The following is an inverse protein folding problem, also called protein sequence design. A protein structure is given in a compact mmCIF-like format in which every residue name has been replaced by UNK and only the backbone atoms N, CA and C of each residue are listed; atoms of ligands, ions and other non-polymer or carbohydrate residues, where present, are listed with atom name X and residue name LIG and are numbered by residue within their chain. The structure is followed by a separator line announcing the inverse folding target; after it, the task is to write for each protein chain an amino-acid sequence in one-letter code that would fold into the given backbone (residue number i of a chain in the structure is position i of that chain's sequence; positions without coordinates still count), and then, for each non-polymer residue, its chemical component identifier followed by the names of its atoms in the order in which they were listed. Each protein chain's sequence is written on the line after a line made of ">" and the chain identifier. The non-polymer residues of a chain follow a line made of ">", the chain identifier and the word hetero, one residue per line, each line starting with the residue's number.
data_IF_434296151485
#
_entry.id   IF_434296151485
#
_cell.length_a   1.000
_cell.length_b   1.000
_cell.length_c   1.000
_cell.angle_alpha   90.00
_cell.angle_beta   90.00
_cell.angle_gamma   90.00
#
_symmetry.space_group_name_H-M   'P 1'
#
loop_
_entity.id
_entity.type
_entity.pdbx_description
1 polymer ?
#
# COMPACT_ATOMS: atom_id res chain seq x y z
N UNK A 1 6.36 0.54 -23.82
CA UNK A 1 6.69 0.30 -22.14
C UNK A 1 8.22 -0.34 -22.54
N UNK A 2 8.93 0.10 -21.26
CA UNK A 2 9.77 -0.44 -20.94
C UNK A 2 9.67 -1.77 -20.71
N UNK A 3 10.77 -2.79 -21.10
CA UNK A 3 10.66 -4.02 -20.48
C UNK A 3 10.67 -4.10 -18.84
N UNK A 4 9.64 -5.50 -18.38
CA UNK A 4 9.91 -5.57 -16.87
C UNK A 4 11.19 -5.68 -16.45
N UNK A 5 12.17 -6.54 -17.43
CA UNK A 5 13.70 -6.94 -16.62
C UNK A 5 14.35 -5.50 -16.54
N UNK A 6 14.09 -4.66 -17.34
CA UNK A 6 14.92 -3.27 -17.08
C UNK A 6 14.54 -2.68 -16.06
N UNK A 7 13.49 -2.50 -15.61
CA UNK A 7 12.28 -1.84 -14.01
C UNK A 7 13.04 -2.75 -13.19
N UNK A 8 13.31 -4.22 -13.35
CA UNK A 8 14.12 -4.87 -11.87
C UNK A 8 15.36 -4.79 -11.87
N UNK A 9 16.19 -4.01 -13.05
CA UNK A 9 17.44 -3.81 -12.81
C UNK A 9 17.60 -2.69 -12.57
N UNK A 10 16.31 -1.92 -12.23
CA UNK A 10 17.09 -0.12 -12.03
C UNK A 10 16.40 -0.52 -10.38
N UNK A 11 15.21 -1.20 -10.60
CA UNK A 11 14.89 -1.22 -8.92
C UNK A 11 15.73 -2.03 -7.46
N UNK A 12 16.89 -2.73 -8.47
CA UNK A 12 17.51 -3.64 -7.31
C UNK A 12 18.56 -3.21 -7.36
N UNK A 13 19.32 -2.08 -8.36
CA UNK A 13 20.09 -0.84 -7.84
C UNK A 13 19.95 0.35 -7.05
N UNK A 14 18.63 0.49 -6.92
CA UNK A 14 17.84 1.67 -6.33
C UNK A 14 17.84 1.15 -4.72
N UNK A 15 17.69 -0.06 -4.19
CA UNK A 15 17.52 -0.62 -3.15
C UNK A 15 18.98 -1.08 -2.63
N UNK A 16 20.03 -1.33 -3.45
CA UNK A 16 21.19 -1.51 -2.81
C UNK A 16 22.12 -0.47 -2.79
N UNK A 17 21.50 0.80 -3.22
CA UNK A 17 21.87 2.19 -2.79
C UNK A 17 21.10 2.92 -1.34
N UNK A 18 19.81 2.37 -1.66
CA UNK A 18 18.94 3.16 -0.35
C UNK A 18 19.32 2.27 0.84
N UNK A 19 18.93 1.13 0.55
CA UNK A 19 19.16 0.25 2.34
C UNK A 19 20.62 -0.07 2.96
N UNK A 20 20.41 -0.42 3.57
CA UNK A 20 21.88 -1.46 4.60
C UNK A 20 21.65 -2.68 4.08
N UNK A 21 22.96 -3.56 4.25
CA UNK A 21 23.28 -4.89 3.89
C UNK A 21 21.96 -5.72 4.22
N UNK A 22 21.95 -5.53 5.43
CA UNK A 22 20.77 -6.04 6.49
C UNK A 22 19.16 -6.28 5.86
N UNK A 23 18.83 -4.87 5.65
CA UNK A 23 17.48 -4.22 5.18
C UNK A 23 17.29 -5.29 3.32
N UNK A 24 18.18 -4.87 2.62
CA UNK A 24 18.15 -4.75 1.02
C UNK A 24 18.31 -6.60 1.51
N UNK A 25 18.86 -7.39 2.53
CA UNK A 25 18.63 -9.11 2.68
C UNK A 25 17.45 -9.67 2.97
N UNK A 26 16.19 -9.06 3.46
CA UNK A 26 15.55 -8.80 4.22
C UNK A 26 14.12 -9.19 3.01
N UNK A 27 12.89 -9.74 3.15
CA UNK A 27 12.21 -9.77 2.28
C UNK A 27 11.41 -8.52 2.18
N UNK A 28 11.06 -7.73 2.75
CA UNK A 28 10.36 -5.95 2.25
C UNK A 28 11.33 -5.19 0.70
N UNK A 29 10.36 -4.84 0.16
CA UNK A 29 10.67 -3.67 -0.97
C UNK A 29 10.96 -4.81 -1.57
N UNK A 30 11.27 -6.13 -1.59
CA UNK A 30 11.95 -6.93 -3.08
C UNK A 30 11.62 -6.91 -4.60
N UNK A 31 10.30 -6.55 -4.56
CA UNK A 31 9.69 -6.70 -6.20
C UNK A 31 8.69 -4.96 -5.79
N UNK A 32 9.11 -4.21 -7.02
CA UNK A 32 8.50 -2.87 -7.31
C UNK A 32 7.34 -2.73 -6.80
N UNK A 33 6.63 -3.99 -7.27
CA UNK A 33 5.04 -3.60 -7.14
C UNK A 33 4.98 -4.25 -5.25
N UNK A 34 5.63 -4.17 -4.64
CA UNK A 34 5.23 -4.23 -3.12
C UNK A 34 5.09 -2.85 -2.60
N UNK A 35 5.99 -1.97 -3.01
CA UNK A 35 5.68 -0.47 -2.81
C UNK A 35 4.13 0.15 -3.20
N UNK A 36 3.85 -0.77 -4.16
CA UNK A 36 2.30 -0.24 -4.30
C UNK A 36 1.55 -1.15 -3.57
N UNK A 37 1.22 -1.95 -3.05
CA UNK A 37 1.28 -2.85 -1.63
C UNK A 37 0.82 -2.19 -0.55
N UNK A 38 2.17 -1.44 -0.11
CA UNK A 38 2.41 -1.00 0.77
C UNK A 38 1.76 0.78 0.94
N UNK A 39 2.16 1.08 0.06
CA UNK A 39 1.50 2.50 -0.57
C UNK A 39 -0.75 2.49 -0.24
N UNK A 40 -0.89 1.43 -0.72
CA UNK A 40 -2.08 1.47 -0.69
C UNK A 40 -3.11 0.90 0.75
N UNK A 41 -2.59 0.06 1.25
CA UNK A 41 -2.80 -0.30 2.65
C UNK A 41 -2.31 0.82 3.50
N UNK A 42 -1.13 1.34 3.18
CA UNK A 42 -1.09 2.84 4.22
C UNK A 42 -2.32 3.71 3.97
N UNK A 43 -2.43 4.15 2.24
CA UNK A 43 -3.80 4.98 2.15
C UNK A 43 -4.88 4.35 3.78
N UNK A 44 -5.03 3.69 3.31
CA UNK A 44 -6.80 2.39 3.58
C UNK A 44 -6.68 2.77 5.09
N UNK A 45 -5.40 2.47 5.94
CA UNK A 45 -4.95 2.33 7.27
C UNK A 45 -5.14 3.84 7.58
N UNK A 46 -4.96 4.75 6.86
CA UNK A 46 -5.19 6.27 7.32
C UNK A 46 -6.52 6.72 7.15
N UNK A 47 -7.45 5.87 6.92
CA UNK A 47 -8.72 6.26 7.06
C UNK A 47 -9.16 7.28 5.72
N UNK A 48 -8.70 6.56 5.11
CA UNK A 48 -8.60 7.60 3.12
C UNK A 48 -10.05 6.09 2.68
N UNK A 49 -10.86 6.95 1.77
CA UNK A 49 -12.23 6.31 1.48
C UNK A 49 -11.73 5.22 0.57
N UNK A 50 -11.79 4.01 0.34
CA UNK A 50 -12.09 2.80 -0.45
C UNK A 50 -12.14 3.63 -1.86
N UNK A 51 -13.25 4.05 -2.04
CA UNK A 51 -13.40 4.60 -3.24
C UNK A 51 -12.34 5.37 -3.60
N UNK A 52 -11.82 6.54 -2.89
CA UNK A 52 -10.83 7.53 -3.56
C UNK A 52 -9.20 6.69 -3.78
N UNK A 53 -9.10 5.67 -3.07
CA UNK A 53 -8.25 4.79 -2.93
C UNK A 53 -8.10 4.41 -4.75
N UNK A 54 -9.11 3.38 -4.42
CA UNK A 54 -9.28 2.70 -6.11
C UNK A 54 -9.33 3.41 -6.87
N UNK A 55 -9.98 4.94 -7.58
CA UNK A 55 -9.50 5.97 -8.51
C UNK A 55 -8.25 5.95 -8.47
N UNK A 56 -7.32 6.76 -7.20
CA UNK A 56 -5.82 7.00 -7.59
C UNK A 56 -5.04 5.72 -7.80
N UNK A 57 -5.90 4.24 -7.68
CA UNK A 57 -5.11 3.03 -7.53
C UNK A 57 -5.02 2.59 -9.20
N UNK A 58 -6.25 3.26 -10.23
CA UNK A 58 -6.77 2.84 -11.36
C UNK A 58 -7.14 1.04 -11.19
N UNK A 59 -7.74 1.12 -10.36
CA UNK A 59 -8.75 -0.34 -10.35
C UNK A 59 -10.43 -0.09 -9.44
N UNK A 60 -10.97 -1.03 -9.86
CA UNK A 60 -12.58 -1.17 -8.78
C UNK A 60 -12.36 -1.01 -7.39
N UNK A 61 -13.33 -0.79 -6.75
CA UNK A 61 -13.42 -0.89 -5.30
C UNK A 61 -13.40 -2.33 -4.57
N UNK A 62 -13.92 -3.28 -5.58
CA UNK A 62 -14.02 -4.51 -5.56
C UNK A 62 -12.55 -5.21 -5.71
N UNK A 63 -11.60 -4.64 -6.29
CA UNK A 63 -10.80 -5.43 -6.75
C UNK A 63 -9.88 -4.85 -5.26
N UNK A 64 -9.73 -3.58 -5.02
CA UNK A 64 -9.38 -3.38 -4.51
C UNK A 64 -9.46 -3.72 -2.58
N UNK A 65 -11.07 -3.84 -2.33
CA UNK A 65 -11.47 -4.49 -0.66
C UNK A 65 -10.96 -5.99 -1.15
N UNK A 66 -10.95 -7.07 -2.11
CA UNK A 66 -10.73 -7.99 -1.71
C UNK A 66 -9.33 -8.24 -1.83
N UNK A 67 -8.60 -7.57 -2.33
CA UNK A 67 -6.88 -7.35 -1.77
C UNK A 67 -6.71 -6.75 -0.47
N UNK A 68 -7.31 -6.14 -0.44
CA UNK A 68 -6.68 -5.37 1.07
C UNK A 68 -7.81 -5.69 2.41
N UNK A 69 -8.99 -5.88 2.17
CA UNK A 69 -9.93 -6.00 3.48
C UNK A 69 -8.92 -6.69 4.76
N UNK A 70 -8.26 -7.47 4.80
CA UNK A 70 -7.39 -8.25 6.02
C UNK A 70 -6.60 -7.13 6.60
N UNK A 71 -5.84 -6.48 5.90
CA UNK A 71 -5.27 -5.27 6.08
C UNK A 71 -5.80 -4.27 6.70
N UNK A 72 -7.21 -3.91 7.11
CA UNK A 72 -7.75 -2.54 7.44
C UNK A 72 -8.15 -3.35 9.08
N UNK A 73 -6.80 -3.26 10.30
CA UNK A 73 -7.07 -3.57 11.42
C UNK A 73 -7.04 -2.74 12.12
N UNK A 74 -8.70 -2.37 12.68
CA UNK A 74 -8.20 -1.30 13.91
C UNK A 74 -9.28 -0.32 13.03
N UNK A 75 -10.12 -0.02 11.89
CA UNK A 75 -10.68 0.73 11.24
C UNK A 75 -11.83 0.53 11.86
N UNK A 76 -12.66 0.01 12.68
CA UNK A 76 -14.08 0.12 13.42
C UNK A 76 -13.70 0.79 14.63
N UNK A 77 -12.30 1.05 15.58
CA UNK A 77 -12.41 1.51 17.01
C UNK A 77 -12.35 3.23 16.16
N UNK A 78 -11.81 3.68 15.36
CA UNK A 78 -11.90 4.67 14.59
C UNK A 78 -12.57 5.43 13.61
N UNK A 79 -13.62 4.48 13.39
CA UNK A 79 -14.58 4.59 13.00
C UNK A 79 -15.73 5.16 13.75
N UNK A 80 -15.63 4.44 14.72
CA UNK A 80 -16.42 3.97 16.25
C UNK A 80 -16.26 5.85 17.02
N UNK A 81 -14.97 6.67 17.23
CA UNK A 81 -14.63 7.94 16.99
C UNK A 81 -14.58 8.85 16.41
N UNK A 82 -15.05 8.32 14.78
CA UNK A 82 -15.24 9.63 14.02
C UNK A 82 -16.89 9.61 14.05
N UNK A 83 -17.76 8.48 14.16
CA UNK A 83 -19.08 8.66 13.83
C UNK A 83 -19.08 9.27 15.54
N UNK A 84 -18.65 9.12 16.79
CA UNK A 84 -19.25 9.73 18.04
C UNK A 84 -18.51 11.40 18.40
N UNK A 85 -17.76 11.57 17.01
CA UNK A 85 -17.40 12.66 17.18
C UNK A 85 -18.27 14.01 16.29
N UNK A 86 -19.31 13.32 15.31
CA UNK A 86 -19.95 13.62 14.10
C UNK A 86 -21.25 13.54 14.74
N UNK A 87 -21.24 12.54 15.68
CA UNK A 87 -22.88 12.91 16.41
C UNK A 87 -22.94 13.37 17.69
N UNK A 88 -21.66 13.81 18.25
CA UNK A 88 -22.06 14.63 19.48
C UNK A 88 -21.68 16.13 19.49
#
# INVERSE_FOLDING_TARGET
>A
MLATSTIQRVWDKARRAALSPEEYGSPPAKRVYDLRHVCLSTWLNAGISPKQVAEWAGNSVEVLLRTYAKCLVGQDEVSMRRISEALG
#
